data_IF_230102691597
#
_entry.id   IF_230102691597
#
_cell.length_a   1.000
_cell.length_b   1.000
_cell.length_c   1.000
_cell.angle_alpha   90.00
_cell.angle_beta   90.00
_cell.angle_gamma   90.00
#
_symmetry.space_group_name_H-M   'P 1'
#
loop_
_entity.id
_entity.type
_entity.pdbx_description
1 polymer ?
#
# COMPACT_ATOMS: atom_id res chain seq x y z
N UNK A 1 16.69 0.81 -10.87
CA UNK A 1 16.43 -0.17 -11.95
C UNK A 1 15.70 1.14 -12.70
N UNK A 2 16.56 1.69 -13.41
CA UNK A 2 16.20 2.56 -15.17
C UNK A 2 14.91 2.26 -15.59
N UNK A 3 14.24 2.60 -15.43
CA UNK A 3 12.66 3.00 -16.91
C UNK A 3 13.20 3.66 -17.62
N UNK A 4 12.96 2.36 -18.85
CA UNK A 4 12.89 2.90 -20.23
C UNK A 4 12.50 4.13 -20.61
N UNK A 5 13.15 5.48 -20.47
CA UNK A 5 12.58 6.81 -20.66
C UNK A 5 11.45 7.25 -21.95
N UNK A 6 11.65 6.34 -22.53
CA UNK A 6 10.84 6.27 -24.36
C UNK A 6 9.63 5.76 -24.27
N UNK A 7 8.21 5.04 -23.14
CA UNK A 7 7.14 4.91 -23.47
C UNK A 7 6.44 5.47 -23.34
N UNK A 8 5.36 6.81 -23.69
CA UNK A 8 4.60 6.96 -23.85
C UNK A 8 3.64 6.13 -23.89
N UNK A 9 2.21 5.34 -23.57
CA UNK A 9 1.58 4.49 -23.33
C UNK A 9 1.41 3.07 -22.83
N UNK A 10 0.58 2.60 -23.22
CA UNK A 10 0.78 0.93 -22.24
C UNK A 10 1.01 0.22 -24.03
N UNK A 11 2.07 -0.98 -23.91
CA UNK A 11 2.14 -1.28 -25.57
C UNK A 11 1.36 -2.34 -25.44
N UNK A 12 1.16 -2.74 -27.10
CA UNK A 12 0.08 -3.43 -27.01
C UNK A 12 0.14 -5.21 -26.37
N UNK A 13 1.19 -5.48 -26.17
CA UNK A 13 1.17 -6.75 -25.55
C UNK A 13 0.80 -6.93 -24.33
N UNK A 14 1.06 -5.75 -23.38
CA UNK A 14 0.62 -5.75 -21.71
C UNK A 14 -0.95 -5.02 -22.19
N UNK A 15 -0.97 -4.78 -23.08
CA UNK A 15 -2.81 -4.04 -23.29
C UNK A 15 -3.35 -5.01 -23.42
N UNK A 16 -3.00 -6.47 -24.10
CA UNK A 16 -3.96 -7.41 -24.63
C UNK A 16 -3.92 -8.52 -23.11
N UNK A 17 -2.89 -8.45 -22.22
CA UNK A 17 -2.58 -9.56 -21.60
C UNK A 17 -2.87 -9.20 -19.87
N UNK A 18 -2.52 -8.14 -19.69
CA UNK A 18 -3.27 -7.78 -18.16
C UNK A 18 -4.49 -7.15 -18.31
N UNK A 19 -5.11 -6.18 -19.06
CA UNK A 19 -6.26 -5.71 -19.26
C UNK A 19 -7.64 -7.03 -19.68
N UNK A 20 -8.29 -6.83 -19.20
CA UNK A 20 -9.60 -7.25 -19.19
C UNK A 20 -10.43 -6.23 -19.60
N UNK A 21 -11.91 -6.55 -20.78
CA UNK A 21 -12.77 -5.46 -20.57
C UNK A 21 -13.99 -5.91 -21.34
N UNK A 22 -14.91 -5.14 -20.03
CA UNK A 22 -16.19 -5.14 -19.99
C UNK A 22 -17.41 -4.25 -20.16
N UNK A 23 -17.84 -3.91 -21.50
CA UNK A 23 -18.41 -2.69 -21.72
C UNK A 23 -19.93 -3.32 -20.82
N UNK A 24 -19.96 -2.34 -19.38
CA UNK A 24 -21.49 -2.83 -18.86
C UNK A 24 -22.02 -1.45 -19.02
N UNK A 25 -22.73 -1.58 -19.57
CA UNK A 25 -24.29 -0.25 -19.66
C UNK A 25 -24.57 -0.91 -18.08
N UNK A 26 -24.47 0.28 -16.95
CA UNK A 26 -25.18 0.23 -15.91
C UNK A 26 -26.18 1.43 -15.97
N UNK A 27 -27.27 1.55 -15.41
CA UNK A 27 -28.40 2.15 -15.35
C UNK A 27 -28.00 3.43 -14.81
N UNK A 28 -28.42 4.86 -15.26
CA UNK A 28 -28.14 5.93 -14.59
C UNK A 28 -29.41 6.68 -13.29
N UNK A 29 -28.42 6.37 -12.48
CA UNK A 29 -29.28 6.62 -11.30
C UNK A 29 -29.22 8.58 -11.39
N UNK A 30 -30.43 9.10 -11.35
CA UNK A 30 -29.85 10.84 -11.78
C UNK A 30 -29.72 11.55 -10.54
N UNK A 31 -29.35 11.38 -10.11
CA UNK A 31 -28.90 12.62 -9.10
C UNK A 31 -27.32 12.77 -8.60
N UNK A 32 -26.53 13.93 -9.37
CA UNK A 32 -25.93 14.83 -8.74
C UNK A 32 -25.06 15.30 -9.26
N UNK A 33 -24.93 16.81 -9.43
CA UNK A 33 -24.14 18.03 -10.07
C UNK A 33 -22.68 17.71 -10.27
N UNK A 34 -21.49 17.90 -11.12
CA UNK A 34 -20.44 18.33 -11.12
C UNK A 34 -19.49 16.82 -11.64
N UNK A 35 -20.35 15.92 -11.34
CA UNK A 35 -19.74 14.47 -11.82
C UNK A 35 -20.40 13.84 -12.95
N UNK A 36 -19.50 13.72 -13.68
CA UNK A 36 -19.69 13.34 -15.08
C UNK A 36 -20.01 12.18 -15.82
N UNK A 37 -20.73 11.38 -15.34
CA UNK A 37 -20.87 9.74 -15.87
C UNK A 37 -21.04 9.40 -17.25
N UNK A 38 -19.57 8.54 -17.43
CA UNK A 38 -19.99 8.49 -19.28
C UNK A 38 -20.08 6.45 -19.65
N UNK A 39 -20.50 6.61 -20.28
CA UNK A 39 -21.02 5.50 -20.29
C UNK A 39 -20.94 4.77 -21.68
N UNK A 40 -20.87 5.70 -22.76
CA UNK A 40 -20.89 5.36 -24.18
C UNK A 40 -19.42 6.02 -24.94
N UNK A 41 -18.80 4.95 -25.97
CA UNK A 41 -17.73 5.45 -26.36
C UNK A 41 -17.43 6.65 -27.17
N UNK A 42 -18.24 7.05 -27.71
CA UNK A 42 -18.61 8.34 -28.33
C UNK A 42 -18.63 9.46 -27.65
N UNK A 43 -19.45 9.59 -26.20
CA UNK A 43 -19.09 10.74 -25.04
C UNK A 43 -17.51 10.64 -24.45
N UNK A 44 -16.96 9.09 -24.40
CA UNK A 44 -15.47 9.56 -24.20
C UNK A 44 -15.01 10.02 -25.17
N UNK A 45 -15.15 9.64 -26.00
CA UNK A 45 -14.35 10.64 -27.85
C UNK A 45 -14.53 12.26 -27.38
N UNK A 46 -15.86 12.84 -27.39
CA UNK A 46 -16.15 13.65 -27.25
C UNK A 46 -15.73 14.61 -26.20
N UNK A 47 -15.58 13.87 -25.10
CA UNK A 47 -15.01 14.48 -23.83
C UNK A 47 -13.49 14.66 -23.84
N UNK A 48 -13.28 13.49 -24.44
CA UNK A 48 -11.65 14.06 -24.84
C UNK A 48 -10.97 15.12 -25.13
N UNK A 49 -11.75 15.43 -26.43
CA UNK A 49 -11.53 16.01 -27.25
C UNK A 49 -11.83 17.56 -27.31
N UNK A 50 -13.00 17.87 -26.24
CA UNK A 50 -13.57 19.22 -26.07
C UNK A 50 -13.04 19.23 -24.63
N UNK A 51 -13.05 18.79 -23.85
CA UNK A 51 -13.11 19.06 -22.40
C UNK A 51 -11.75 18.57 -21.59
N UNK A 52 -10.82 18.04 -22.33
CA UNK A 52 -9.35 17.84 -21.66
C UNK A 52 -8.67 19.11 -22.05
N UNK A 53 -7.89 19.48 -20.81
CA UNK A 53 -7.30 20.75 -21.37
C UNK A 53 -6.01 20.09 -21.52
N UNK A 54 -5.12 20.49 -22.77
CA UNK A 54 -3.83 20.18 -22.64
C UNK A 54 -2.83 20.28 -21.96
N UNK A 55 -1.82 19.45 -21.58
CA UNK A 55 -0.56 19.72 -20.72
C UNK A 55 0.43 20.62 -20.84
N UNK A 56 0.11 21.92 -21.85
CA UNK A 56 0.41 22.85 -22.01
C UNK A 56 -0.24 24.04 -21.80
N UNK A 57 -1.41 24.12 -21.13
CA UNK A 57 -2.60 25.01 -20.89
C UNK A 57 -1.72 25.46 -19.64
N UNK A 58 -1.48 27.03 -19.25
CA UNK A 58 -1.72 27.41 -18.42
C UNK A 58 -1.91 27.60 -16.91
N UNK A 59 -3.14 26.72 -17.09
CA UNK A 59 -4.61 26.77 -16.29
C UNK A 59 -4.62 25.49 -14.99
N UNK A 60 -3.88 25.33 -13.87
CA UNK A 60 -3.53 24.33 -12.96
C UNK A 60 -4.32 23.19 -12.82
N UNK A 61 -4.49 21.99 -12.77
CA UNK A 61 -5.72 21.56 -12.30
C UNK A 61 -5.40 19.91 -11.99
N UNK A 62 -6.50 19.11 -11.67
CA UNK A 62 -6.76 17.69 -11.70
C UNK A 62 -7.54 17.18 -12.29
N UNK A 63 -7.37 16.22 -13.18
CA UNK A 63 -8.40 15.31 -13.84
C UNK A 63 -8.28 13.89 -13.43
N UNK A 64 -9.34 13.30 -12.66
CA UNK A 64 -9.36 11.90 -12.67
C UNK A 64 -10.59 11.60 -12.87
N UNK A 65 -10.19 10.20 -13.06
CA UNK A 65 -11.18 9.35 -13.76
C UNK A 65 -10.78 8.07 -12.85
N UNK A 66 -12.54 7.89 -12.45
CA UNK A 66 -12.58 6.49 -11.27
C UNK A 66 -13.68 5.75 -12.56
N UNK A 67 -12.29 4.31 -12.53
CA UNK A 67 -12.78 2.84 -13.26
C UNK A 67 -13.26 2.12 -12.21
N UNK A 68 -14.54 2.37 -11.83
CA UNK A 68 -15.49 1.58 -11.18
C UNK A 68 -15.22 0.03 -11.68
N UNK A 69 -15.18 -0.74 -10.62
CA UNK A 69 -15.69 -2.23 -10.28
C UNK A 69 -16.30 -2.83 -10.77
N UNK A 70 -16.55 -3.72 -10.93
CA UNK A 70 -17.68 -4.52 -12.07
C UNK A 70 -17.77 -5.81 -11.27
N UNK A 71 -18.75 -4.99 -10.11
CA UNK A 71 -18.79 -6.63 -8.69
C UNK A 71 -19.88 -7.40 -9.85
N UNK A 72 -19.90 -8.18 -9.77
CA UNK A 72 -21.12 -9.27 -9.30
C UNK A 72 -22.11 -8.84 -8.78
N UNK A 73 -23.65 -9.07 -9.47
CA UNK A 73 -24.71 -8.64 -8.41
C UNK A 73 -24.84 -9.78 -6.88
N UNK A 74 -24.66 -9.13 -5.70
CA UNK A 74 -25.03 -9.91 -4.37
C UNK A 74 -23.58 -9.73 -4.04
N UNK A 75 -23.19 -9.19 -2.60
CA UNK A 75 -23.95 -9.60 -1.62
C UNK A 75 -23.78 -7.48 -1.06
N UNK A 76 -25.11 -7.23 -0.67
CA UNK A 76 -25.20 -6.19 0.61
C UNK A 76 -23.96 -5.90 1.45
N UNK A 77 -23.17 -5.74 1.62
CA UNK A 77 -22.67 -5.18 2.17
C UNK A 77 -23.36 -4.54 3.52
N UNK A 78 -24.19 -4.73 4.23
CA UNK A 78 -24.60 -3.94 5.42
C UNK A 78 -24.07 -3.02 6.11
N UNK A 79 -23.92 -1.80 6.45
CA UNK A 79 -23.30 -1.35 7.39
C UNK A 79 -24.44 -1.36 8.66
N UNK A 80 -24.06 -1.93 9.64
CA UNK A 80 -24.52 -2.49 10.71
C UNK A 80 -23.86 -1.48 11.61
N UNK A 81 -24.46 -0.17 11.82
CA UNK A 81 -23.95 0.61 12.65
C UNK A 81 -24.74 -0.29 14.12
N UNK A 82 -24.01 0.18 15.20
CA UNK A 82 -24.17 -0.56 16.68
C UNK A 82 -25.63 -0.24 17.45
N UNK A 83 -26.34 -1.24 17.41
CA UNK A 83 -27.86 -1.03 18.40
C UNK A 83 -27.68 -2.77 18.77
N UNK A 84 -27.50 -2.52 20.46
CA UNK A 84 -27.80 -3.89 21.32
C UNK A 84 -29.25 -3.84 20.98
N UNK A 85 -28.96 -5.75 21.42
CA UNK A 85 -30.07 -6.66 21.94
C UNK A 85 -31.22 -6.95 20.79
N UNK A 86 -30.54 -8.25 20.50
CA UNK A 86 -31.62 -9.52 20.44
C UNK A 86 -31.13 -10.63 20.44
N UNK A 87 -30.77 -11.52 21.32
CA UNK A 87 -30.71 -13.27 21.87
C UNK A 87 -31.62 -14.18 20.60
N UNK A 88 -30.89 -14.57 19.87
CA UNK A 88 -31.54 -15.87 18.83
C UNK A 88 -30.45 -16.21 18.20
N UNK A 89 -30.05 -17.86 18.68
CA UNK A 89 -29.81 -18.71 17.32
C UNK A 89 -28.90 -18.95 16.42
N UNK A 90 -27.57 -19.02 17.12
CA UNK A 90 -25.92 -19.54 16.68
C UNK A 90 -26.44 -20.48 15.36
N UNK A 91 -26.03 -19.76 14.03
CA UNK A 91 -26.14 -20.99 13.21
C UNK A 91 -23.93 -20.76 12.40
N UNK A 92 -23.27 -21.37 13.17
CA UNK A 92 -22.19 -21.50 13.10
C UNK A 92 -21.65 -21.43 11.74
N UNK A 93 -21.66 -20.40 11.03
CA UNK A 93 -20.90 -20.21 9.33
C UNK A 93 -19.82 -20.42 9.98
N UNK A 94 -18.84 -21.50 9.17
CA UNK A 94 -17.69 -21.49 9.74
C UNK A 94 -16.88 -20.43 8.92
N UNK A 95 -15.84 -20.16 9.99
CA UNK A 95 -14.80 -19.72 9.63
C UNK A 95 -13.53 -19.47 8.26
N UNK A 96 -13.98 -18.66 7.11
CA UNK A 96 -13.66 -18.74 5.75
C UNK A 96 -12.24 -18.40 6.08
N UNK A 97 -11.43 -19.13 5.66
CA UNK A 97 -9.80 -18.93 5.35
C UNK A 97 -9.05 -18.12 4.58
N UNK A 98 -8.41 -16.82 5.27
CA UNK A 98 -8.08 -15.68 5.11
C UNK A 98 -7.13 -15.73 3.69
N UNK A 99 -6.90 -17.19 2.95
CA UNK A 99 -6.35 -17.27 1.95
C UNK A 99 -7.13 -17.19 0.90
N UNK A 100 -8.63 -17.09 0.50
CA UNK A 100 -8.62 -16.53 -0.90
C UNK A 100 -7.69 -15.14 -1.52
N UNK A 101 -7.17 -15.99 -2.40
CA UNK A 101 -5.99 -15.06 -2.84
C UNK A 101 -7.25 -14.38 -3.86
N UNK A 102 -6.98 -12.89 -3.66
CA UNK A 102 -8.46 -11.83 -3.73
C UNK A 102 -8.17 -11.71 -5.45
N UNK A 103 -9.79 -12.28 -5.55
CA UNK A 103 -9.89 -11.91 -7.39
C UNK A 103 -9.27 -10.58 -8.33
N UNK A 104 -8.44 -11.06 -9.39
CA UNK A 104 -7.56 -10.17 -9.99
C UNK A 104 -8.30 -8.86 -10.74
N UNK A 105 -9.36 -8.58 -9.69
CA UNK A 105 -10.44 -7.39 -10.12
C UNK A 105 -9.92 -6.23 -10.82
N UNK A 106 -8.90 -5.43 -10.36
CA UNK A 106 -8.20 -4.51 -10.98
C UNK A 106 -8.08 -4.86 -12.20
N UNK A 107 -7.74 -5.82 -13.29
CA UNK A 107 -7.29 -5.78 -14.74
C UNK A 107 -8.90 -6.02 -15.18
N UNK A 108 -10.17 -5.94 -14.80
CA UNK A 108 -11.57 -6.24 -15.44
C UNK A 108 -11.71 -4.41 -15.25
N UNK A 109 -11.86 -3.93 -16.96
CA UNK A 109 -11.72 -2.55 -16.75
C UNK A 109 -13.19 -1.79 -17.48
N UNK A 110 -14.02 -0.99 -16.41
CA UNK A 110 -15.31 -0.77 -17.39
C UNK A 110 -15.19 0.10 -18.90
N UNK A 111 -14.50 -0.29 -19.25
CA UNK A 111 -13.84 0.27 -20.77
C UNK A 111 -14.45 -0.69 -21.60
N UNK A 112 -14.44 0.29 -22.92
CA UNK A 112 -14.20 -0.78 -23.84
C UNK A 112 -12.47 -0.71 -24.79
N UNK A 113 -12.27 -1.47 -25.20
CA UNK A 113 -10.91 -1.64 -25.76
C UNK A 113 -10.37 -0.60 -26.32
N UNK A 114 -11.45 0.08 -27.21
CA UNK A 114 -10.76 1.79 -28.16
C UNK A 114 -10.91 2.60 -27.25
N UNK A 115 -12.15 2.64 -25.77
CA UNK A 115 -11.40 4.07 -25.02
C UNK A 115 -10.54 4.07 -23.93
N UNK A 116 -10.45 2.49 -23.76
CA UNK A 116 -9.24 2.73 -22.89
C UNK A 116 -7.86 2.92 -24.02
N UNK A 117 -7.43 2.54 -24.79
CA UNK A 117 -6.20 3.11 -25.54
C UNK A 117 -6.34 4.48 -25.98
N UNK A 118 -7.61 5.19 -26.21
CA UNK A 118 -7.81 6.07 -26.29
C UNK A 118 -7.40 7.51 -24.81
N UNK A 119 -8.12 6.81 -23.91
CA UNK A 119 -7.49 6.92 -22.47
C UNK A 119 -5.87 7.41 -22.59
N UNK A 120 -5.40 5.97 -22.71
CA UNK A 120 -3.94 5.65 -22.42
C UNK A 120 -3.21 6.98 -22.90
N UNK A 121 -3.71 7.33 -24.37
CA UNK A 121 -2.96 8.64 -24.73
C UNK A 121 -2.88 10.05 -24.23
N UNK A 122 -4.52 10.04 -23.96
CA UNK A 122 -5.20 11.42 -23.46
C UNK A 122 -4.74 11.88 -22.47
N UNK A 123 -4.60 10.93 -21.32
CA UNK A 123 -3.98 10.82 -20.09
C UNK A 123 -3.01 10.60 -19.84
N UNK A 124 -2.25 10.36 -20.80
CA UNK A 124 -0.70 10.00 -21.04
C UNK A 124 -0.12 8.98 -19.51
N UNK A 125 -1.32 7.92 -19.91
CA UNK A 125 -0.91 6.98 -18.71
C UNK A 125 0.49 5.90 -19.30
N UNK A 126 1.53 6.22 -18.78
CA UNK A 126 2.57 5.52 -18.63
C UNK A 126 2.45 3.67 -18.56
N UNK A 127 3.06 3.00 -19.47
CA UNK A 127 3.15 1.51 -19.36
C UNK A 127 3.55 0.95 -18.26
N UNK A 128 4.13 1.13 -16.86
CA UNK A 128 4.80 0.83 -15.78
C UNK A 128 3.46 0.46 -15.31
N UNK A 129 2.62 1.37 -15.63
CA UNK A 129 0.73 0.90 -14.62
C UNK A 129 1.02 -0.72 -14.94
N UNK A 130 0.86 -1.29 -16.21
CA UNK A 130 0.49 -2.39 -16.58
C UNK A 130 1.23 -4.12 -15.88
N UNK A 131 2.44 -3.13 -15.21
CA UNK A 131 3.61 -4.00 -14.31
C UNK A 131 3.43 -3.70 -13.30
N UNK A 132 2.76 -2.75 -12.55
CA UNK A 132 2.21 -2.74 -11.38
C UNK A 132 0.82 -3.44 -10.96
N UNK A 133 -0.56 -3.77 -12.11
CA UNK A 133 -1.27 -4.21 -11.65
C UNK A 133 -1.48 -5.68 -11.93
N UNK A 134 -0.13 -6.09 -13.00
CA UNK A 134 0.39 -7.44 -13.19
C UNK A 134 0.98 -8.07 -11.94
N UNK A 135 1.56 -7.14 -10.85
CA UNK A 135 2.29 -7.84 -9.69
C UNK A 135 1.04 -7.54 -8.55
N UNK A 136 0.16 -8.66 -8.51
CA UNK A 136 -1.25 -7.97 -7.58
C UNK A 136 -0.73 -8.45 -6.21
N UNK A 137 0.34 -9.41 -5.92
CA UNK A 137 0.38 -10.31 -4.29
C UNK A 137 0.99 -8.75 -3.87
N UNK A 138 1.96 -7.78 -3.96
CA UNK A 138 2.61 -7.12 -3.34
C UNK A 138 2.02 -5.79 -3.70
N UNK A 139 1.97 -4.43 -2.07
CA UNK A 139 1.80 -3.60 -2.83
C UNK A 139 2.90 -2.46 -2.83
N UNK A 140 2.66 -1.85 -4.05
CA UNK A 140 3.78 -0.83 -5.07
C UNK A 140 3.15 0.45 -4.84
N UNK A 141 4.41 1.06 -4.79
CA UNK A 141 4.79 2.75 -5.01
C UNK A 141 6.01 2.95 -5.72
N UNK A 142 5.48 3.56 -7.30
CA UNK A 142 6.72 3.90 -7.91
C UNK A 142 6.56 5.17 -8.68
N UNK A 143 7.69 6.02 -8.18
CA UNK A 143 7.65 7.42 -9.26
C UNK A 143 8.36 7.12 -10.43
N UNK A 144 8.52 7.68 -11.35
CA UNK A 144 9.17 7.65 -12.42
C UNK A 144 9.44 9.33 -13.08
N UNK A 145 10.36 9.84 -13.55
CA UNK A 145 10.94 11.21 -14.28
C UNK A 145 10.75 10.36 -15.79
N UNK A 146 9.79 11.51 -16.77
CA UNK A 146 9.69 11.15 -18.04
C UNK A 146 9.45 12.18 -18.83
N UNK A 147 9.93 12.09 -20.20
CA UNK A 147 9.93 13.26 -21.29
C UNK A 147 9.06 12.99 -21.82
N UNK A 148 7.96 13.71 -22.16
CA UNK A 148 6.99 13.94 -22.88
C UNK A 148 7.35 14.34 -24.55
N UNK A 149 7.49 13.76 -25.01
CA UNK A 149 7.73 14.17 -26.34
C UNK A 149 6.30 14.85 -27.15
N UNK A 150 5.87 16.08 -26.88
CA UNK A 150 4.86 16.51 -27.52
C UNK A 150 5.04 16.50 -29.00
N UNK A 151 4.30 16.07 -29.91
CA UNK A 151 4.72 16.15 -31.42
C UNK A 151 4.64 17.70 -31.77
N UNK A 152 5.72 17.93 -32.13
CA UNK A 152 5.38 19.35 -32.81
C UNK A 152 6.72 20.23 -32.26
N UNK A 153 7.02 20.28 -31.43
CA UNK A 153 8.79 21.15 -30.83
C UNK A 153 10.14 19.91 -31.38
N UNK A 154 10.96 20.93 -32.31
CA UNK A 154 12.20 20.95 -32.68
C UNK A 154 13.57 21.01 -31.34
N UNK A 155 13.55 19.83 -30.85
CA UNK A 155 14.87 19.40 -29.85
C UNK A 155 15.32 20.48 -29.70
N UNK A 156 15.32 21.68 -29.27
CA UNK A 156 15.92 22.73 -28.52
C UNK A 156 17.20 22.12 -26.90
N UNK A 157 18.36 21.59 -27.11
CA UNK A 157 19.14 21.03 -26.34
C UNK A 157 19.24 22.05 -25.11
N UNK A 158 19.10 23.51 -25.43
CA UNK A 158 19.89 24.06 -23.83
C UNK A 158 18.52 25.05 -23.31
N UNK A 159 17.19 24.64 -23.73
CA UNK A 159 15.74 25.42 -22.78
C UNK A 159 15.38 23.90 -22.17
N UNK A 160 15.22 22.38 -22.38
CA UNK A 160 14.81 21.67 -21.79
C UNK A 160 15.68 21.31 -20.25
N UNK A 161 16.96 22.10 -20.06
CA UNK A 161 17.76 21.71 -19.20
C UNK A 161 17.02 22.20 -17.75
N UNK A 162 16.12 23.33 -17.60
CA UNK A 162 15.65 23.55 -16.32
C UNK A 162 14.13 23.36 -16.21
N UNK A 163 13.86 22.91 -16.76
CA UNK A 163 12.24 22.21 -16.35
C UNK A 163 12.06 20.56 -16.23
N UNK A 164 12.17 20.55 -14.49
CA UNK A 164 11.66 19.03 -13.88
C UNK A 164 10.78 18.42 -15.36
N UNK A 165 11.03 17.36 -15.29
CA UNK A 165 10.75 16.39 -16.18
C UNK A 165 9.03 15.81 -15.86
N UNK A 166 8.36 15.38 -16.51
CA UNK A 166 6.80 15.29 -16.17
C UNK A 166 7.28 13.84 -15.14
N UNK A 167 6.45 13.81 -14.11
CA UNK A 167 6.40 12.87 -12.91
C UNK A 167 5.05 11.63 -12.84
N UNK A 168 5.28 10.97 -13.32
CA UNK A 168 4.56 9.39 -12.93
C UNK A 168 4.88 8.87 -11.92
N UNK A 169 3.21 9.00 -11.14
CA UNK A 169 3.22 8.05 -9.86
C UNK A 169 2.79 6.51 -10.14
N UNK A 170 2.70 5.47 -9.62
CA UNK A 170 1.78 4.50 -9.61
C UNK A 170 1.51 3.92 -8.08
N UNK A 171 0.35 3.79 -7.32
CA UNK A 171 0.28 3.06 -6.89
C UNK A 171 -0.88 1.55 -6.98
N UNK A 172 -0.44 0.48 -5.88
CA UNK A 172 -1.31 -0.43 -5.87
C UNK A 172 -1.30 -1.17 -4.61
N UNK A 173 -2.56 -1.59 -4.21
CA UNK A 173 -2.97 -2.20 -2.80
C UNK A 173 -2.30 -3.41 -3.48
N UNK A 174 -2.70 -4.20 -2.35
CA UNK A 174 -2.49 -5.69 -2.54
C UNK A 174 -3.61 -6.43 -2.67
N UNK A 175 -3.79 -7.88 -3.42
CA UNK A 175 -5.20 -7.73 -3.74
C UNK A 175 -4.92 -9.64 -2.51
N UNK A 176 -4.05 -9.72 -1.79
CA UNK A 176 -4.30 -10.17 -0.39
C UNK A 176 -5.73 -10.57 0.03
N UNK A 177 -6.55 -9.12 -0.18
CA UNK A 177 -7.73 -8.84 0.44
C UNK A 177 -9.00 -8.56 -0.67
N UNK A 178 -9.90 -8.52 -0.06
CA UNK A 178 -11.08 -7.84 -1.16
C UNK A 178 -10.66 -6.43 -1.53
N UNK A 179 -11.48 -5.88 -2.65
CA UNK A 179 -11.56 -4.18 -2.83
C UNK A 179 -10.10 -3.95 -2.90
N UNK A 180 -9.40 -4.74 -4.17
CA UNK A 180 -7.93 -3.90 -4.43
C UNK A 180 -8.02 -2.77 -5.01
N UNK A 181 -6.97 -1.78 -5.35
CA UNK A 181 -7.18 -0.99 -5.73
C UNK A 181 -5.38 -0.69 -6.79
N UNK A 182 -6.02 -0.03 -8.00
CA UNK A 182 -4.48 0.50 -8.62
C UNK A 182 -4.78 2.21 -8.83
N UNK A 183 -3.44 2.92 -8.49
CA UNK A 183 -3.73 4.09 -9.09
C UNK A 183 -2.48 4.40 -10.24
N UNK A 184 -2.94 5.36 -11.63
CA UNK A 184 -1.84 6.12 -12.25
C UNK A 184 -1.93 7.54 -12.51
N UNK A 185 -1.20 8.69 -11.87
CA UNK A 185 -0.68 9.77 -11.95
C UNK A 185 0.26 9.83 -13.01
N UNK A 186 -0.09 10.90 -13.70
CA UNK A 186 1.33 11.94 -14.60
C UNK A 186 0.74 13.27 -13.94
N UNK A 187 1.82 13.83 -13.53
CA UNK A 187 1.59 15.61 -13.14
C UNK A 187 2.85 16.03 -14.21
N UNK A 188 2.41 17.13 -15.09
CA UNK A 188 3.18 17.98 -15.52
C UNK A 188 3.50 19.56 -14.80
N UNK A 189 4.55 19.84 -14.29
CA UNK A 189 5.03 20.79 -13.21
C UNK A 189 5.12 21.70 -13.64
N UNK A 190 5.25 22.22 -15.48
CA UNK A 190 4.94 23.07 -16.00
C UNK A 190 4.07 24.02 -15.93
N UNK A 191 2.39 22.76 -15.92
CA UNK A 191 1.16 23.68 -16.13
C UNK A 191 0.43 23.44 -14.83
N UNK A 192 1.32 22.93 -14.26
CA UNK A 192 0.56 22.19 -12.56
C UNK A 192 -0.82 21.07 -12.82
N UNK A 193 -0.72 20.80 -13.94
CA UNK A 193 -1.71 19.82 -14.55
C UNK A 193 -1.29 18.58 -14.09
N UNK A 194 -2.34 17.29 -13.57
CA UNK A 194 -2.56 16.16 -13.37
C UNK A 194 -3.22 15.58 -13.83
N UNK A 195 -3.27 14.24 -14.88
CA UNK A 195 -4.06 13.34 -14.86
C UNK A 195 -3.89 12.26 -14.37
N UNK A 196 -4.91 11.72 -13.60
CA UNK A 196 -5.36 10.18 -12.75
C UNK A 196 -6.35 9.19 -13.49
N UNK A 197 -6.02 8.22 -13.37
CA UNK A 197 -6.99 7.04 -13.67
C UNK A 197 -6.38 6.19 -12.05
N UNK A 198 -7.56 6.00 -11.11
CA UNK A 198 -7.90 4.83 -10.24
C UNK A 198 -8.66 4.18 -10.72
N UNK A 199 -7.83 2.29 -10.68
CA UNK A 199 -8.77 0.87 -11.21
C UNK A 199 -8.90 0.93 -10.02
N UNK A 200 -9.95 -0.42 -9.65
CA UNK A 200 -10.79 -1.18 -9.10
C UNK A 200 -11.41 -0.92 -8.27
N UNK A 201 -12.28 0.80 -8.37
CA UNK A 201 -13.06 1.81 -7.38
C UNK A 201 -14.06 1.32 -6.94
N UNK A 202 -14.39 0.61 -5.81
CA UNK A 202 -15.54 0.35 -5.16
C UNK A 202 -16.38 1.85 -5.22
N UNK A 203 -17.91 1.57 -4.85
CA UNK A 203 -18.79 3.14 -4.63
C UNK A 203 -18.23 3.76 -3.89
N UNK A 204 -18.11 2.75 -2.39
CA UNK A 204 -17.53 3.36 -1.09
C UNK A 204 -16.48 4.19 -1.40
N UNK A 205 -15.21 3.77 -1.82
CA UNK A 205 -14.19 4.66 -2.55
C UNK A 205 -14.09 5.57 -3.26
N UNK A 206 -15.16 6.03 -4.16
CA UNK A 206 -15.67 6.50 -5.02
C UNK A 206 -16.02 8.04 -4.09
N UNK A 207 -17.21 7.35 -3.41
CA UNK A 207 -17.72 8.29 -2.23
C UNK A 207 -17.16 9.27 -1.48
N UNK A 208 -15.56 8.14 -0.55
CA UNK A 208 -14.83 8.66 0.25
C UNK A 208 -13.53 9.76 -1.09
N UNK A 209 -13.30 9.39 -2.28
CA UNK A 209 -12.55 9.87 -3.00
C UNK A 209 -12.88 11.59 -3.30
N UNK A 210 -14.26 11.18 -3.49
CA UNK A 210 -15.29 13.00 -3.72
C UNK A 210 -15.21 13.48 -2.96
N UNK A 211 -15.50 12.97 -1.46
CA UNK A 211 -15.60 14.06 -0.58
C UNK A 211 -14.35 14.21 -0.02
N UNK A 212 -13.25 13.74 0.23
CA UNK A 212 -11.94 14.46 -0.11
C UNK A 212 -11.55 15.65 -0.74
N UNK A 213 -11.89 14.99 -2.46
CA UNK A 213 -11.41 16.15 -3.21
C UNK A 213 -12.32 17.63 -3.07
N UNK A 214 -13.57 17.50 -2.07
CA UNK A 214 -14.62 18.69 -2.32
C UNK A 214 -13.89 20.21 -1.33
N UNK A 215 -12.67 19.63 -1.39
CA UNK A 215 -12.75 21.05 -0.40
C UNK A 215 -11.62 21.29 -1.28
N UNK A 216 -12.04 23.06 -1.72
CA UNK A 216 -11.83 23.93 -3.49
C UNK A 216 -10.11 24.25 -2.74
N UNK A 217 -9.41 23.83 -3.42
CA UNK A 217 -7.90 24.66 -3.57
C UNK A 217 -7.12 24.16 -4.13
N UNK A 218 -5.83 25.22 -4.44
CA UNK A 218 -4.68 25.12 -5.59
C UNK A 218 -3.78 23.87 -4.78
N UNK A 219 -4.63 23.37 -4.00
CA UNK A 219 -3.65 22.24 -3.86
C UNK A 219 -3.62 20.72 -4.33
N UNK A 220 -4.58 20.87 -5.50
CA UNK A 220 -5.15 20.06 -6.59
C UNK A 220 -4.31 19.37 -7.51
N UNK A 221 -3.02 20.74 -7.53
CA UNK A 221 -2.16 20.75 -8.82
C UNK A 221 -1.03 19.74 -7.55
N UNK A 222 -0.98 19.14 -6.36
CA UNK A 222 -0.04 19.21 -5.88
C UNK A 222 0.58 17.51 -6.31
N UNK A 223 1.50 17.30 -6.80
CA UNK A 223 1.62 16.02 -7.41
C UNK A 223 1.02 14.59 -6.50
N UNK A 224 1.42 14.48 -5.02
CA UNK A 224 1.31 13.35 -4.61
C UNK A 224 0.12 13.65 -3.41
N UNK A 225 -0.41 14.54 -3.92
CA UNK A 225 -2.30 14.71 -3.45
C UNK A 225 -2.89 13.27 -3.71
N UNK A 226 -2.95 12.73 -5.21
CA UNK A 226 -3.70 11.58 -5.27
C UNK A 226 -3.28 9.97 -4.73
N UNK A 227 -2.43 10.04 -4.57
CA UNK A 227 -0.88 8.84 -3.71
C UNK A 227 -1.34 9.27 -1.82
N UNK A 228 -1.66 10.52 -1.84
CA UNK A 228 -1.67 10.41 -0.21
C UNK A 228 -3.09 10.12 0.05
N UNK A 229 -4.18 10.12 -0.68
CA UNK A 229 -5.58 9.78 -0.30
C UNK A 229 -5.32 8.45 -0.91
N UNK A 230 -4.90 7.78 -1.30
CA UNK A 230 -4.64 6.43 -1.74
C UNK A 230 -3.73 5.84 -0.64
N UNK A 231 -3.26 6.50 -0.13
CA UNK A 231 -2.64 5.84 1.35
C UNK A 231 -3.70 6.03 2.24
N UNK A 232 -4.36 7.20 2.69
CA UNK A 232 -5.49 6.91 3.12
C UNK A 232 -6.37 6.00 3.21
N UNK A 233 -7.01 5.75 2.14
CA UNK A 233 -7.80 4.48 1.52
C UNK A 233 -7.38 3.47 2.52
N UNK A 234 -6.03 2.84 1.76
CA UNK A 234 -5.51 1.79 2.05
C UNK A 234 -5.19 1.68 3.83
N UNK A 235 -5.04 2.67 4.13
CA UNK A 235 -5.11 2.54 6.16
C UNK A 235 -6.23 2.02 6.38
N UNK A 236 -7.75 2.93 6.30
CA UNK A 236 -8.68 2.44 6.21
C UNK A 236 -8.80 1.12 6.32
N UNK A 237 -8.58 0.34 5.02
CA UNK A 237 -8.69 -1.03 4.56
C UNK A 237 -7.78 -1.91 5.77
N UNK A 238 -6.53 -1.65 5.62
CA UNK A 238 -5.82 -2.32 6.48
C UNK A 238 -6.39 -2.50 7.99
N UNK A 239 -6.70 -1.43 8.49
CA UNK A 239 -6.56 -1.22 9.91
C UNK A 239 -7.69 -2.09 10.26
N UNK A 240 -9.41 -1.69 9.58
CA UNK A 240 -10.17 -2.83 9.59
C UNK A 240 -10.06 -4.64 9.50
N UNK A 241 -8.99 -4.67 8.63
CA UNK A 241 -8.55 -5.71 8.36
C UNK A 241 -7.75 -6.31 9.92
N UNK A 242 -6.75 -5.84 10.27
CA UNK A 242 -6.31 -6.07 11.41
C UNK A 242 -7.49 -5.92 12.37
N UNK A 243 -7.94 -5.00 12.77
CA UNK A 243 -9.27 -5.17 14.13
C UNK A 243 -10.04 -6.31 14.16
N UNK A 244 -10.80 -7.20 12.96
CA UNK A 244 -11.49 -8.06 12.35
C UNK A 244 -10.93 -9.11 12.95
N UNK A 245 -9.68 -9.25 12.26
CA UNK A 245 -8.49 -10.22 12.61
C UNK A 245 -7.90 -10.47 14.14
N UNK A 246 -7.92 -9.32 14.29
CA UNK A 246 -7.39 -9.45 15.77
C UNK A 246 -8.45 -10.09 16.91
N UNK A 247 -9.70 -9.99 16.88
CA UNK A 247 -10.98 -10.27 17.50
C UNK A 247 -11.37 -11.41 16.75
N UNK A 248 -10.80 -11.89 15.81
CA UNK A 248 -11.32 -13.36 15.57
C UNK A 248 -10.19 -14.27 16.23
N UNK A 249 -9.38 -13.48 16.46
CA UNK A 249 -8.50 -14.28 17.18
C UNK A 249 -8.00 -14.68 18.52
N UNK A 250 -8.53 -13.25 19.31
CA UNK A 250 -8.86 -13.52 20.51
C UNK A 250 -9.96 -14.47 21.11
N UNK A 251 -10.99 -14.49 20.34
CA UNK A 251 -12.05 -15.40 20.37
C UNK A 251 -11.50 -16.84 20.28
N UNK A 252 -10.67 -17.35 19.07
CA UNK A 252 -10.12 -18.65 18.76
C UNK A 252 -9.14 -18.86 19.93
N UNK A 253 -8.22 -17.74 20.45
CA UNK A 253 -7.53 -18.46 21.99
C UNK A 253 -8.49 -18.67 23.05
N UNK A 254 -9.18 -18.16 23.34
CA UNK A 254 -10.23 -18.33 24.24
C UNK A 254 -10.59 -19.57 24.10
N UNK A 255 -11.47 -19.96 22.94
CA UNK A 255 -12.20 -21.11 22.89
C UNK A 255 -10.88 -22.42 22.90
N UNK A 256 -9.90 -21.87 22.32
CA UNK A 256 -8.68 -23.26 21.63
C UNK A 256 -8.38 -23.15 23.89
N UNK A 257 -8.22 -22.34 24.11
CA UNK A 257 -7.75 -22.50 25.68
C UNK A 257 -8.48 -22.93 26.47
N UNK A 258 -9.94 -23.51 26.24
CA UNK A 258 -10.83 -24.33 27.24
C UNK A 258 -10.19 -25.49 27.37
N UNK A 259 -9.88 -26.27 28.56
CA UNK A 259 -9.52 -27.48 28.67
C UNK A 259 -10.76 -28.56 29.49
N UNK A 260 -11.44 -28.99 27.98
CA UNK A 260 -11.68 -30.27 28.43
C UNK A 260 -11.26 -31.28 29.44
N UNK A 261 -11.81 -31.68 30.27
CA UNK A 261 -11.31 -33.04 31.05
C UNK A 261 -10.32 -34.10 30.03
N UNK A 262 -9.73 -34.68 30.85
CA UNK A 262 -8.13 -35.12 30.56
C UNK A 262 -9.16 -36.45 29.30
N UNK A 263 -9.86 -37.02 29.82
CA UNK A 263 -10.66 -37.94 29.32
C UNK A 263 -11.34 -38.02 27.48
N UNK A 264 -11.86 -36.57 27.23
CA UNK A 264 -11.85 -36.65 26.15
C UNK A 264 -10.26 -35.76 25.12
N UNK A 265 -9.29 -35.58 25.60
CA UNK A 265 -8.18 -35.68 25.04
C UNK A 265 -7.34 -36.24 24.62
N UNK A 266 -7.70 -37.64 24.60
CA UNK A 266 -7.23 -39.07 23.94
C UNK A 266 -7.70 -39.16 23.48
N UNK A 267 -8.92 -38.63 22.30
CA UNK A 267 -9.03 -38.79 21.17
C UNK A 267 -7.79 -38.04 20.01
N UNK A 268 -6.75 -38.69 19.72
CA UNK A 268 -6.02 -38.24 18.46
C UNK A 268 -6.06 -37.74 17.65
N UNK A 269 -7.46 -37.50 17.32
CA UNK A 269 -7.72 -36.65 15.81
C UNK A 269 -8.02 -35.12 16.21
N UNK A 270 -8.61 -35.31 17.47
CA UNK A 270 -9.06 -33.54 18.12
C UNK A 270 -7.79 -33.19 17.99
N UNK A 271 -6.82 -33.61 18.35
CA UNK A 271 -5.48 -32.98 18.89
C UNK A 271 -5.06 -32.09 17.39
N UNK A 272 -4.62 -33.31 16.92
CA UNK A 272 -4.23 -33.05 15.23
C UNK A 272 -5.05 -32.02 14.47
N UNK A 273 -6.25 -31.72 14.46
CA UNK A 273 -6.93 -30.79 14.36
C UNK A 273 -6.73 -29.44 15.06
N UNK A 274 -6.14 -29.31 16.45
CA UNK A 274 -6.71 -27.95 16.67
C UNK A 274 -4.83 -27.53 16.60
N UNK A 275 -4.39 -28.27 16.69
CA UNK A 275 -2.72 -28.10 16.03
C UNK A 275 -2.77 -27.43 14.99
N UNK A 276 -3.50 -27.86 13.57
CA UNK A 276 -3.62 -27.53 12.36
C UNK A 276 -3.91 -26.37 12.28
N UNK A 277 -4.91 -26.07 12.88
CA UNK A 277 -6.19 -24.67 13.09
C UNK A 277 -4.93 -23.31 13.68
N UNK A 278 -4.16 -23.77 14.88
CA UNK A 278 -3.29 -22.82 15.66
C UNK A 278 -2.06 -22.58 14.73
N UNK A 279 -1.41 -23.38 13.84
CA UNK A 279 -0.48 -23.78 12.60
C UNK A 279 -1.07 -22.58 11.61
N UNK A 280 -2.29 -22.62 11.53
CA UNK A 280 -2.92 -21.97 10.24
C UNK A 280 -2.77 -19.92 10.53
N UNK A 281 -4.02 -20.04 12.24
CA UNK A 281 -3.88 -18.84 12.81
C UNK A 281 -2.31 -18.35 12.84
N UNK A 282 -1.31 -18.88 13.23
CA UNK A 282 -0.05 -18.47 12.99
C UNK A 282 0.42 -17.70 11.97
N UNK A 283 0.58 -18.76 10.89
CA UNK A 283 0.65 -18.40 9.74
C UNK A 283 -0.57 -17.14 9.13
N UNK A 284 -1.36 -16.99 9.22
CA UNK A 284 -2.23 -15.78 9.12
C UNK A 284 -1.90 -14.58 9.30
N UNK A 285 -1.55 -14.18 10.60
CA UNK A 285 -1.12 -13.67 11.44
C UNK A 285 0.06 -13.28 10.73
N UNK A 286 1.21 -13.89 10.64
CA UNK A 286 2.37 -13.76 9.89
C UNK A 286 2.63 -13.04 8.44
N UNK A 287 1.86 -13.73 7.73
CA UNK A 287 1.50 -12.76 6.72
C UNK A 287 0.72 -10.98 6.62
N UNK A 288 -0.40 -11.36 7.24
CA UNK A 288 -0.54 -9.92 7.43
C UNK A 288 0.40 -9.06 8.09
N UNK A 289 1.02 -9.52 8.89
CA UNK A 289 2.11 -8.68 9.72
C UNK A 289 3.17 -8.52 8.43
N UNK A 290 3.52 -9.19 7.64
CA UNK A 290 4.27 -9.07 6.82
C UNK A 290 3.82 -8.20 5.41
N UNK A 291 2.82 -8.26 5.50
CA UNK A 291 1.43 -7.22 4.27
C UNK A 291 2.06 -5.90 5.42
N UNK A 292 1.19 -5.93 5.50
CA UNK A 292 1.78 -3.99 6.52
C UNK A 292 3.31 -3.81 6.93
N UNK A 293 4.36 -4.30 6.75
CA UNK A 293 5.54 -3.99 7.04
C UNK A 293 6.07 -3.55 6.05
N UNK A 294 5.15 -4.35 4.49
CA UNK A 294 5.54 -4.27 2.91
C UNK A 294 4.92 -2.79 2.34
N UNK A 295 3.94 -2.07 3.09
CA UNK A 295 2.82 -1.26 2.48
C UNK A 295 3.92 0.03 3.38
N UNK A 296 4.02 -0.39 4.82
CA UNK A 296 4.97 0.85 5.54
C UNK A 296 6.41 0.84 4.66
N UNK A 297 6.87 0.12 4.34
CA UNK A 297 7.83 0.50 3.41
C UNK A 297 7.54 1.41 1.90
N UNK A 298 6.46 1.31 1.87
CA UNK A 298 6.15 1.97 0.71
C UNK A 298 5.46 3.52 0.72
N UNK A 299 5.08 3.93 2.50
CA UNK A 299 4.40 4.82 2.76
C UNK A 299 6.28 5.75 2.46
N UNK A 300 7.32 4.77 3.29
CA UNK A 300 8.45 5.73 3.16
C UNK A 300 9.05 6.03 2.45
N UNK A 301 8.44 5.97 1.23
CA UNK A 301 9.17 6.47 -0.27
C UNK A 301 8.05 7.51 -0.87
N UNK A 302 7.23 7.55 -0.05
CA UNK A 302 6.12 8.46 -0.44
C UNK A 302 6.72 9.94 0.32
N UNK A 303 6.85 9.71 1.54
CA UNK A 303 7.63 10.73 2.31
C UNK A 303 8.87 11.60 2.00
N UNK A 304 9.91 10.45 1.50
CA UNK A 304 11.00 11.01 0.97
C UNK A 304 10.70 11.48 -0.15
N UNK A 305 9.70 11.47 -1.19
CA UNK A 305 9.56 12.19 -2.12
C UNK A 305 8.79 13.28 -1.85
N UNK A 306 8.13 13.33 -0.77
CA UNK A 306 7.12 14.64 -0.54
C UNK A 306 8.68 15.53 0.05
N UNK A 307 9.64 15.60 0.43
CA UNK A 307 10.73 16.06 1.08
C UNK A 307 11.50 16.78 -0.53
N UNK A 308 11.57 15.58 -0.83
CA UNK A 308 12.18 15.87 -2.34
C UNK A 308 12.08 16.80 -3.38
N UNK A 309 10.12 17.06 -3.39
CA UNK A 309 9.56 17.97 -3.87
C UNK A 309 9.35 18.79 -3.57
N UNK A 310 9.58 19.41 -2.42
CA UNK A 310 9.41 20.89 -1.42
C UNK A 310 11.26 21.10 -1.85
N UNK A 311 12.44 20.08 -1.59
CA UNK A 311 13.72 20.67 -1.95
C UNK A 311 14.07 21.33 -3.33
N UNK A 312 13.61 20.58 -4.10
CA UNK A 312 13.54 20.35 -5.83
C UNK A 312 12.67 21.47 -6.88
N UNK A 313 11.34 21.30 -6.71
CA UNK A 313 10.17 21.30 -7.36
C UNK A 313 9.69 22.65 -6.97
N UNK A 314 9.46 22.90 -5.64
CA UNK A 314 9.38 23.89 -5.21
C UNK A 314 10.00 24.66 -4.29
N UNK A 315 11.14 24.76 -3.94
CA UNK A 315 12.51 25.38 -3.32
C UNK A 315 12.05 26.93 -3.41
N UNK A 316 12.53 27.76 -2.37
CA UNK A 316 12.54 28.86 -2.35
C UNK A 316 13.14 29.32 -3.46
N UNK A 317 13.20 30.51 -3.99
CA UNK A 317 13.79 31.80 -4.87
C UNK A 317 14.83 32.40 -4.27
N UNK A 318 16.26 31.83 -3.83
CA UNK A 318 17.19 32.62 -3.34
C UNK A 318 17.40 33.73 -4.36
N UNK A 319 17.45 34.59 -3.46
CA UNK A 319 17.46 36.08 -4.48
C UNK A 319 19.04 36.64 -4.43
N UNK A 320 19.51 36.10 -5.15
CA UNK A 320 21.18 36.70 -5.44
C UNK A 320 21.20 38.24 -5.64
N UNK A 321 20.80 38.94 -4.42
CA UNK A 321 21.50 40.14 -4.81
C UNK A 321 22.71 40.23 -4.23
N UNK A 322 24.16 39.42 -5.20
CA UNK A 322 25.39 39.29 -4.68
C UNK A 322 25.78 40.72 -5.12
N UNK A 323 25.43 41.86 -4.52
CA UNK A 323 26.64 43.37 -5.32
C UNK A 323 27.90 42.37 -5.48
N UNK A 324 28.71 42.80 -6.87
CA UNK A 324 30.02 42.88 -6.60
C UNK A 324 30.46 44.07 -5.70
N UNK A 325 30.99 43.94 -4.80
CA UNK A 325 31.82 45.01 -4.05
C UNK A 325 32.90 44.57 -3.28
N UNK A 326 34.39 44.44 -3.83
CA UNK A 326 35.31 44.16 -2.81
C UNK A 326 36.01 43.05 -1.69
N UNK A 327 36.77 42.32 -2.39
CA UNK A 327 37.89 42.19 -1.48
C UNK A 327 37.85 41.08 -0.37
N UNK A 328 38.22 39.78 -0.66
CA UNK A 328 39.32 39.15 -0.08
C UNK A 328 39.62 36.95 -0.49
N UNK A 329 40.61 37.03 -0.80
CA UNK A 329 41.38 35.79 -1.06
C UNK A 329 41.61 34.84 0.37
N UNK A 330 40.86 33.66 0.33
CA UNK A 330 41.11 32.13 0.46
C UNK A 330 39.97 31.10 0.68
N UNK A 331 39.65 30.52 -0.25
CA UNK A 331 39.59 28.94 -0.01
C UNK A 331 39.73 28.16 0.86
N UNK A 332 38.77 27.17 0.73
CA UNK A 332 38.61 25.96 0.59
C UNK A 332 37.55 25.01 -0.63
N UNK A 333 37.33 24.42 -1.84
CA UNK A 333 36.73 23.75 -2.51
C UNK A 333 35.38 22.75 -2.30
N UNK A 334 34.42 22.93 -2.96
CA UNK A 334 33.46 21.74 -2.82
C UNK A 334 33.08 22.07 -4.58
N UNK A 335 32.56 21.43 -5.37
CA UNK A 335 32.70 21.47 -6.44
C UNK A 335 31.09 21.94 -6.97
N UNK A 336 31.01 22.97 -6.69
CA UNK A 336 29.41 23.11 -7.90
C UNK A 336 29.41 23.57 -8.96
N UNK A 337 29.00 22.93 -10.24
CA UNK A 337 29.51 23.87 -11.42
C UNK A 337 28.69 25.04 -11.21
N UNK A 338 28.95 26.30 -11.75
CA UNK A 338 28.31 27.28 -12.01
C UNK A 338 27.96 27.42 -13.42
N UNK A 339 26.78 27.94 -13.82
CA UNK A 339 26.57 28.61 -15.00
C UNK A 339 25.77 30.18 -15.03
N UNK A 340 26.07 30.85 -15.96
CA UNK A 340 25.97 32.08 -16.04
C UNK A 340 24.68 32.44 -16.57
N UNK A 341 24.52 34.47 -16.63
CA UNK A 341 23.22 34.58 -16.50
C UNK A 341 22.38 34.35 -17.76
N UNK A 342 21.00 34.66 -17.83
CA UNK A 342 20.30 34.65 -18.92
C UNK A 342 20.17 35.98 -20.10
N UNK A 343 20.39 36.53 -20.85
CA UNK A 343 20.19 37.43 -21.30
C UNK A 343 19.35 37.26 -22.88
N UNK A 344 18.16 37.60 -22.58
CA UNK A 344 16.53 37.24 -23.32
C UNK A 344 16.70 37.90 -25.22
N UNK A 345 17.40 37.37 -25.58
CA UNK A 345 17.15 38.23 -27.09
C UNK A 345 16.14 37.50 -28.03
N UNK A 346 15.20 38.18 -28.04
CA UNK A 346 13.97 37.87 -28.86
C UNK A 346 14.50 38.23 -30.29
N UNK A 347 14.75 37.29 -31.48
CA UNK A 347 14.72 37.18 -32.64
C UNK A 347 12.99 37.40 -33.40
N UNK A 348 12.83 38.90 -33.60
CA UNK A 348 11.46 38.63 -34.70
C UNK A 348 12.41 39.19 -35.76
N UNK A 349 12.22 37.91 -37.02
CA UNK A 349 12.17 38.22 -38.20
C UNK A 349 11.24 38.96 -38.43
N UNK A 350 11.13 40.73 -38.48
CA UNK A 350 10.66 41.44 -38.99
C UNK A 350 11.00 42.19 -40.04
N UNK A 351 11.42 41.90 -41.08
CA UNK A 351 12.23 42.99 -42.28
C UNK A 351 10.84 44.25 -42.56
N UNK A 352 11.14 45.15 -41.21
CA UNK A 352 10.80 46.49 -42.17
C UNK A 352 11.39 47.72 -40.71
N UNK A 353 12.45 48.60 -41.54
CA UNK A 353 12.38 49.42 -40.75
C UNK A 353 11.92 50.58 -40.17
N UNK A 354 11.50 50.24 -38.63
CA UNK A 354 10.44 51.53 -38.36
C UNK A 354 11.74 52.51 -37.42
N UNK A 355 11.56 53.68 -37.60
CA UNK A 355 12.47 54.81 -36.79
C UNK A 355 11.78 55.05 -35.59
N UNK A 356 12.50 54.98 -34.38
CA UNK A 356 12.27 56.06 -33.19
C UNK A 356 11.27 56.17 -32.64
N UNK A 357 10.72 55.37 -31.16
CA UNK A 357 10.78 56.55 -29.99
C UNK A 357 11.12 55.59 -29.13
N UNK A 358 11.70 55.95 -28.16
CA UNK A 358 12.30 55.93 -26.83
C UNK A 358 11.46 55.97 -26.06
N UNK A 359 10.89 54.29 -24.76
CA UNK A 359 10.14 54.33 -23.97
C UNK A 359 10.81 53.62 -23.45
N UNK A 360 10.83 54.28 -21.89
CA UNK A 360 11.47 53.52 -20.89
C UNK A 360 10.93 52.45 -19.78
N UNK A 361 9.60 50.99 -20.23
CA UNK A 361 9.01 50.71 -19.71
C UNK A 361 8.89 49.43 -20.09
N UNK A 362 10.26 48.56 -19.80
CA UNK A 362 10.21 47.20 -20.13
C UNK A 362 10.77 46.30 -18.73
N UNK A 363 10.22 46.53 -17.46
CA UNK A 363 10.58 46.18 -16.13
C UNK A 363 9.61 45.72 -14.92
N UNK A 364 8.00 46.18 -15.39
CA UNK A 364 6.64 46.02 -14.70
C UNK A 364 6.62 44.73 -14.83
N UNK A 365 6.16 44.53 -16.10
CA UNK A 365 5.72 42.99 -16.35
C UNK A 365 6.52 41.84 -15.66
N UNK A 366 8.01 41.57 -15.53
CA UNK A 366 8.23 40.50 -15.29
C UNK A 366 8.21 40.29 -13.52
N UNK A 367 8.08 41.13 -12.77
CA UNK A 367 7.67 40.95 -11.15
C UNK A 367 6.28 40.68 -10.87
N UNK A 368 5.02 40.84 -11.49
CA UNK A 368 4.05 40.22 -11.23
C UNK A 368 3.96 38.68 -11.43
N UNK A 369 4.43 38.07 -12.48
CA UNK A 369 4.36 36.76 -12.46
C UNK A 369 5.26 35.96 -11.55
N UNK A 370 6.48 36.41 -11.12
CA UNK A 370 7.53 35.94 -10.37
C UNK A 370 6.63 36.10 -8.66
N UNK A 371 6.15 36.62 -8.34
CA UNK A 371 5.17 36.47 -6.90
C UNK A 371 4.50 36.12 -7.44
N UNK A 372 3.45 35.64 -8.00
CA UNK A 372 1.96 34.61 -8.09
C UNK A 372 3.22 33.06 -8.27
N UNK A 373 4.23 33.02 -9.40
CA UNK A 373 4.42 31.85 -9.03
C UNK A 373 5.46 31.44 -7.41
N UNK A 374 6.21 32.32 -7.10
CA UNK A 374 6.50 32.01 -5.36
C UNK A 374 5.29 32.07 -4.71
N UNK A 375 4.17 32.30 -4.61
CA UNK A 375 3.25 32.51 -3.85
C UNK A 375 2.70 30.92 -4.08
N UNK A 376 2.35 30.71 -4.99
CA UNK A 376 2.07 29.10 -5.70
C UNK A 376 2.84 27.93 -4.91
N UNK A 377 4.40 28.59 -4.99
CA UNK A 377 5.76 27.14 -4.39
C UNK A 377 5.57 27.45 -2.73
N UNK A 378 4.79 28.37 -2.01
CA UNK A 378 4.86 29.07 -1.16
C UNK A 378 3.53 27.41 -0.70
N UNK A 379 2.39 27.71 -1.28
CA UNK A 379 1.37 27.02 -0.87
C UNK A 379 1.58 25.41 -1.12
N UNK A 380 2.27 24.87 -2.42
CA UNK A 380 2.47 23.73 -2.61
C UNK A 380 3.67 23.03 -1.68
N UNK A 381 4.78 23.60 -0.80
CA UNK A 381 5.56 23.74 0.02
C UNK A 381 4.79 23.33 1.53
N UNK A 382 3.68 23.85 1.46
CA UNK A 382 2.72 23.93 2.69
C UNK A 382 2.15 22.61 2.66
N UNK A 383 1.27 22.47 1.86
CA UNK A 383 0.53 21.51 1.09
C UNK A 383 1.43 19.91 1.36
N UNK A 384 2.72 19.98 0.67
CA UNK A 384 3.84 18.50 1.01
C UNK A 384 3.78 18.69 2.25
N UNK A 385 4.17 19.92 2.92
CA UNK A 385 4.32 19.53 4.51
C UNK A 385 3.08 18.56 5.36
N UNK A 386 1.70 19.37 4.75
CA UNK A 386 0.42 18.79 5.64
C UNK A 386 0.48 16.54 4.94
N UNK A 387 1.03 16.75 4.26
CA UNK A 387 0.80 14.98 3.43
C UNK A 387 1.93 14.30 3.94
N UNK A 388 3.24 15.05 3.94
CA UNK A 388 4.74 14.52 5.04
C UNK A 388 4.16 14.10 6.18
N UNK A 389 3.71 14.98 6.92
CA UNK A 389 3.14 14.63 8.46
C UNK A 389 2.20 13.97 8.81
N UNK A 390 1.35 14.02 7.72
CA UNK A 390 -0.08 12.61 7.63
C UNK A 390 0.75 11.40 7.57
N UNK A 391 1.24 11.55 6.32
CA UNK A 391 2.07 9.89 5.73
C UNK A 391 2.48 9.66 7.01
N UNK A 392 3.28 10.33 7.63
CA UNK A 392 4.36 9.61 9.04
C UNK A 392 3.49 9.67 10.09
N UNK A 393 2.36 9.99 10.44
CA UNK A 393 1.32 9.83 11.27
C UNK A 393 0.66 8.64 10.79
N UNK A 394 0.27 8.13 9.17
CA UNK A 394 0.15 6.96 9.35
C UNK A 394 1.39 6.22 9.29
N UNK A 395 2.64 5.91 9.08
CA UNK A 395 3.16 5.43 9.41
C UNK A 395 3.78 4.53 11.07
N UNK A 396 3.27 5.54 12.13
CA UNK A 396 3.35 5.31 13.25
C UNK A 396 2.31 4.50 13.51
N UNK A 397 0.59 4.79 13.03
CA UNK A 397 -0.35 4.00 13.66
C UNK A 397 0.18 2.32 12.60
N UNK A 398 0.79 1.98 12.02
CA UNK A 398 1.33 0.71 10.74
C UNK A 398 2.64 0.25 12.07
N UNK A 399 2.90 1.02 12.39
CA UNK A 399 4.27 0.40 13.41
C UNK A 399 3.64 -0.07 14.94
N UNK A 400 2.97 0.58 15.29
CA UNK A 400 2.23 -0.31 16.52
C UNK A 400 0.95 -1.41 15.83
N UNK A 401 -0.09 -0.98 15.06
CA UNK A 401 -0.41 -2.30 14.64
C UNK A 401 0.37 -3.32 13.96
N UNK A 402 1.95 -3.29 13.71
CA UNK A 402 2.77 -4.12 13.42
C UNK A 402 3.52 -4.93 15.06
N UNK A 403 3.69 -3.79 15.73
CA UNK A 403 4.09 -4.10 17.37
C UNK A 403 2.65 -5.24 17.75
N UNK A 404 1.45 -4.71 18.10
CA UNK A 404 0.61 -5.38 18.09
C UNK A 404 0.64 -6.93 17.42
N UNK A 405 0.89 -7.22 16.34
CA UNK A 405 0.93 -8.64 15.31
C UNK A 405 2.01 -9.57 15.89
N UNK A 406 3.26 -8.63 15.92
CA UNK A 406 4.43 -9.27 16.88
C UNK A 406 4.07 -9.75 18.09
N UNK A 407 3.19 -8.89 19.15
CA UNK A 407 3.08 -9.23 20.35
C UNK A 407 2.17 -10.58 20.32
N UNK A 408 1.22 -10.73 19.59
CA UNK A 408 0.48 -12.19 19.66
C UNK A 408 1.15 -12.98 19.14
N UNK A 409 2.29 -12.71 17.70
CA UNK A 409 2.83 -13.92 17.13
C UNK A 409 3.99 -14.85 17.96
N UNK A 410 4.20 -13.65 19.05
CA UNK A 410 4.98 -13.90 20.93
C UNK A 410 4.16 -14.64 21.47
N UNK A 411 3.40 -14.03 22.25
CA UNK A 411 1.96 -14.85 22.90
C UNK A 411 1.89 -16.19 22.35
N UNK A 412 1.39 -16.72 21.48
CA UNK A 412 1.25 -17.66 20.57
C UNK A 412 2.20 -18.62 20.50
N UNK A 413 3.97 -18.14 20.74
CA UNK A 413 4.89 -18.99 20.46
C UNK A 413 5.23 -19.80 21.82
N UNK A 414 5.03 -18.45 22.42
CA UNK A 414 5.53 -18.77 24.30
C UNK A 414 4.04 -20.05 24.88
N UNK A 415 2.88 -19.80 24.80
CA UNK A 415 2.28 -20.60 25.27
C UNK A 415 2.48 -22.50 24.50
N UNK A 416 2.64 -22.27 23.03
CA UNK A 416 3.56 -23.43 22.46
C UNK A 416 4.52 -23.93 23.25
N UNK A 417 5.99 -22.95 24.00
CA UNK A 417 6.64 -24.01 24.72
C UNK A 417 6.69 -24.06 25.79
N UNK A 418 5.59 -23.29 26.48
CA UNK A 418 5.43 -23.88 27.64
C UNK A 418 4.42 -25.02 27.53
N UNK A 419 3.57 -25.51 26.77
CA UNK A 419 3.10 -26.49 27.03
C UNK A 419 3.66 -27.43 26.69
N UNK A 420 4.95 -27.34 25.83
CA UNK A 420 5.81 -28.54 25.78
C UNK A 420 6.97 -29.09 26.98
N UNK A 421 7.21 -27.81 27.73
CA UNK A 421 7.75 -27.70 28.58
C UNK A 421 7.12 -28.72 30.03
N UNK A 422 5.18 -28.15 29.67
CA UNK A 422 4.79 -28.95 31.36
C UNK A 422 4.65 -30.75 30.69
N UNK A 423 4.75 -30.81 29.16
CA UNK A 423 4.36 -32.08 28.77
C UNK A 423 5.91 -33.07 29.28
N UNK A 424 6.89 -32.25 28.80
CA UNK A 424 7.94 -32.90 29.33
C UNK A 424 8.08 -33.01 30.71
N UNK A 425 7.81 -32.43 31.53
CA UNK A 425 7.82 -32.18 33.04
C UNK A 425 7.36 -33.60 33.31
N UNK A 426 5.51 -33.91 33.09
CA UNK A 426 4.90 -34.84 32.71
C UNK A 426 5.51 -36.02 32.68
N UNK A 427 5.80 -36.10 31.28
CA UNK A 427 6.75 -37.23 30.96
C UNK A 427 7.65 -37.78 31.76
N UNK A 428 8.99 -37.20 32.62
CA UNK A 428 9.85 -37.03 33.24
C UNK A 428 9.22 -37.78 34.58
N UNK A 429 8.59 -37.35 35.13
CA UNK A 429 7.46 -37.59 36.99
C UNK A 429 6.84 -39.08 36.41
N UNK A 430 6.19 -39.51 35.05
CA UNK A 430 5.43 -40.46 35.06
C UNK A 430 6.50 -41.38 34.48
N UNK A 431 7.88 -40.94 34.34
CA UNK A 431 9.28 -42.06 33.69
C UNK A 431 10.10 -42.06 35.30
N UNK A 432 9.99 -41.57 36.39
CA UNK A 432 10.37 -42.01 37.49
C UNK A 432 9.49 -42.44 38.37
N UNK A 433 8.54 -42.34 38.51
CA UNK A 433 6.81 -43.17 38.92
C UNK A 433 7.44 -44.80 38.59
N UNK A 434 7.27 -44.71 37.09
CA UNK A 434 7.58 -46.14 36.71
C UNK A 434 8.83 -47.06 36.97
N UNK A 435 10.02 -46.14 37.52
CA UNK A 435 10.88 -46.80 37.51
C UNK A 435 11.16 -47.11 38.32
N UNK A 436 10.68 -45.69 39.79
CA UNK A 436 10.66 -46.87 41.01
C UNK A 436 9.60 -47.70 41.41
N UNK A 437 8.26 -47.86 40.86
CA UNK A 437 7.62 -49.36 41.05
C UNK A 437 8.33 -50.44 40.61
N UNK A 438 8.65 -50.39 39.19
CA UNK A 438 9.89 -51.56 38.95
C UNK A 438 10.86 -52.05 39.88
N UNK A 439 11.38 -50.75 40.48
CA UNK A 439 12.53 -51.21 41.77
C UNK A 439 11.46 -51.09 42.64
N UNK A 440 10.61 -51.25 43.15
CA UNK A 440 10.31 -52.18 44.75
C UNK A 440 9.99 -53.35 44.22
N UNK A 441 8.88 -53.18 43.39
CA UNK A 441 8.76 -54.83 42.81
C UNK A 441 10.22 -55.52 42.73
N UNK A 442 11.10 -55.25 41.82
CA UNK A 442 12.43 -55.74 42.20
C UNK A 442 12.63 -56.30 43.67
N UNK A 443 13.16 -55.22 44.49
CA UNK A 443 13.05 -55.31 45.72
C UNK A 443 12.35 -56.41 46.41
N UNK A 444 11.03 -56.40 46.10
CA UNK A 444 10.10 -57.41 46.90
C UNK A 444 9.96 -58.92 46.19
N UNK A 445 10.66 -59.23 45.06
CA UNK A 445 10.96 -60.36 44.03
C UNK A 445 12.23 -61.06 44.90
N UNK A 446 13.32 -59.68 45.43
CA UNK A 446 14.74 -60.58 45.60
C UNK A 446 13.70 -61.14 47.13
N UNK A 447 12.99 -60.31 48.10
CA UNK A 447 13.16 -60.65 49.29
C UNK A 447 12.51 -62.08 49.62
N UNK A 448 11.34 -62.16 48.59
CA UNK A 448 10.60 -63.37 48.47
C UNK A 448 11.34 -64.18 48.04
N UNK A 449 12.33 -64.31 46.97
CA UNK A 449 13.13 -65.08 46.59
C UNK A 449 13.89 -65.95 47.38
N UNK A 450 14.66 -65.07 48.42
CA UNK A 450 15.65 -65.28 49.68
C UNK A 450 14.89 -66.34 50.42
N UNK A 451 13.70 -65.63 50.80
CA UNK A 451 12.70 -66.15 52.05
C UNK A 451 12.76 -67.89 51.50
N UNK A 452 12.03 -67.58 50.44
CA UNK A 452 12.04 -69.69 49.60
C UNK A 452 13.17 -70.10 49.81
N UNK A 453 14.56 -69.38 49.25
CA UNK A 453 15.80 -70.15 49.76
C UNK A 453 16.15 -70.49 51.09
N UNK A 454 15.90 -69.31 52.28
CA UNK A 454 15.86 -69.89 53.42
C UNK A 454 15.12 -70.99 53.84
N UNK A 455 13.79 -70.91 53.88
CA UNK A 455 12.89 -71.94 53.78
C UNK A 455 13.42 -73.52 54.05
N UNK A 456 13.67 -73.89 52.14
CA UNK A 456 14.27 -74.53 51.97
C UNK A 456 15.87 -74.94 52.44
N UNK A 457 16.66 -73.80 52.99
CA UNK A 457 17.89 -74.95 53.92
C UNK A 457 17.49 -74.99 54.94
N UNK A 458 16.67 -74.47 55.77
CA UNK A 458 16.03 -75.13 57.33
C UNK A 458 15.31 -76.39 56.95
N UNK A 459 14.55 -76.46 55.88
CA UNK A 459 14.09 -78.03 55.74
C UNK A 459 15.67 -78.76 55.70
N UNK A 460 16.36 -78.56 54.91
CA UNK A 460 17.44 -79.29 54.17
C UNK A 460 17.82 -80.15 55.77
N UNK A 461 18.02 -79.03 56.37
CA UNK A 461 18.62 -79.19 57.97
C UNK A 461 18.47 -79.96 59.07
N UNK A 462 16.84 -80.06 59.24
CA UNK A 462 16.22 -81.03 59.23
C UNK A 462 15.98 -82.45 59.26
N UNK A 463 16.52 -83.06 57.80
CA UNK A 463 16.40 -84.14 57.23
C UNK A 463 18.08 -85.08 58.02
N UNK A 464 19.13 -83.78 58.01
CA UNK A 464 20.36 -84.34 58.29
C UNK A 464 20.39 -84.64 60.07
N UNK A 465 19.32 -84.18 60.93
CA UNK A 465 19.30 -84.72 62.51
C UNK A 465 18.42 -85.70 62.42
N UNK A 466 17.81 -86.69 61.82
CA UNK A 466 17.17 -87.93 61.95
C UNK A 466 17.80 -89.06 61.33
N UNK A 467 18.84 -89.25 60.89
CA UNK A 467 20.04 -89.96 60.76
C UNK A 467 21.53 -90.26 61.26
#
# INVERSE_FOLDING_TARGET
MDWPRENIGINERDFKKVFSFSSQLADPDPKESTLETIYTDERWEEWMDKKLPPPDSLTPGLILVLARRIDPPSLSMQFSGCSAEEEQGLKYEKATPLNKGGDRSVRNLPFSPKVFKLMSKNLYIHGSIARAISRSDVPHFSRAEIEVELEGRSRHPAYVMLTAGNIVYNCRSTNTWEADLALTVTHFPRSGLTYAVLFGCPKSVEDEVIKRLSYPGIEFSYPLLLPGIFAELERDRHLRIVEDYMSNIEEKIFELDYQLPVEQQIRSANVEVRNKEKRAQWLDTAYLKNSLVTWNAQLFKMTKHAEELRDTLFAPYEGRLSSPDNGDIADVGFNARKHLPIKLECHSECENPCKGSSSPDGKFETNIGRKEIESRNRRMRMCGVKIDNRLRSIIEEYEDKIRECTMRLDGMAMATQWVWLHFSSYTATSRLTLAMTLLTLGIWYYVSRREKQQAQRNLGSQEDSYA
#
